data_IF_667150109860
#
_entry.id   IF_667150109860
#
_cell.length_a   1.000
_cell.length_b   1.000
_cell.length_c   1.000
_cell.angle_alpha   90.00
_cell.angle_beta   90.00
_cell.angle_gamma   90.00
#
_symmetry.space_group_name_H-M   'P 1'
#
loop_
_entity.id
_entity.type
_entity.pdbx_description
1 polymer ?
#
# COMPACT_ATOMS: atom_id res chain seq x y z
N UNK A 1 24.24 -1.59 0.86
CA UNK A 1 25.04 -0.12 0.01
C UNK A 1 26.43 -0.13 -0.35
N UNK A 2 26.65 -0.01 -2.09
CA UNK A 2 27.48 0.37 -2.62
C UNK A 2 28.20 1.48 -1.93
N UNK A 3 29.16 1.76 -1.01
CA UNK A 3 30.00 2.53 -0.18
C UNK A 3 31.05 3.52 -1.44
N UNK A 4 31.29 2.76 -2.42
CA UNK A 4 31.95 3.05 -3.31
C UNK A 4 31.66 3.38 -4.55
N UNK A 5 30.73 3.49 -5.15
CA UNK A 5 30.17 4.10 -6.38
C UNK A 5 28.96 5.05 -5.53
N UNK A 6 29.74 6.21 -5.78
CA UNK A 6 28.40 7.91 -6.60
C UNK A 6 27.78 7.40 -7.69
N UNK A 7 26.66 8.27 -7.82
CA UNK A 7 25.76 8.83 -8.65
C UNK A 7 26.42 9.95 -9.35
N UNK A 8 25.70 10.41 -10.64
CA UNK A 8 26.33 11.84 -11.61
C UNK A 8 26.70 13.08 -10.51
N UNK A 9 26.05 12.84 -9.36
CA UNK A 9 25.97 14.38 -9.01
C UNK A 9 26.82 14.11 -7.68
N UNK A 10 27.27 12.98 -7.55
CA UNK A 10 28.87 13.38 -6.10
C UNK A 10 27.94 12.23 -5.28
N UNK A 11 26.91 11.83 -4.92
CA UNK A 11 26.15 11.29 -3.93
C UNK A 11 25.93 9.79 -4.02
N UNK A 12 25.99 9.66 -2.51
CA UNK A 12 26.67 8.16 -2.23
C UNK A 12 24.46 7.35 -2.19
N UNK A 13 24.61 6.36 -1.75
CA UNK A 13 23.45 5.42 -1.55
C UNK A 13 23.50 4.65 -1.02
N UNK A 14 23.27 4.95 0.92
CA UNK A 14 23.37 4.05 2.00
C UNK A 14 22.37 3.48 2.37
N UNK A 15 21.77 2.25 1.50
CA UNK A 15 20.50 1.57 1.42
C UNK A 15 20.38 0.15 1.46
N UNK A 16 19.88 -0.82 1.68
CA UNK A 16 19.82 -2.34 1.37
C UNK A 16 19.41 -2.71 0.33
N UNK A 17 18.35 -2.18 -0.21
CA UNK A 17 18.02 -2.12 -1.56
C UNK A 17 18.72 -1.36 -2.75
N UNK A 18 19.53 -2.12 -2.81
CA UNK A 18 20.50 -1.27 -4.47
C UNK A 18 20.48 -2.73 -5.41
N UNK A 19 20.52 -2.13 -6.46
CA UNK A 19 20.03 -2.57 -8.23
C UNK A 19 19.46 -4.47 -8.08
N UNK A 20 19.93 -5.54 -8.17
CA UNK A 20 19.24 -6.53 -8.49
C UNK A 20 18.35 -6.65 -7.11
N UNK A 21 18.51 -6.03 -6.10
CA UNK A 21 17.59 -6.35 -4.97
C UNK A 21 16.40 -5.52 -5.06
N UNK A 22 16.46 -4.40 -5.49
CA UNK A 22 15.65 -3.66 -5.54
C UNK A 22 14.68 -3.43 -6.78
N UNK A 23 15.21 -4.10 -7.86
CA UNK A 23 14.58 -4.71 -8.69
C UNK A 23 13.60 -5.53 -8.16
N UNK A 24 14.16 -6.98 -7.76
CA UNK A 24 13.67 -8.39 -7.07
C UNK A 24 12.78 -7.98 -6.19
N UNK A 25 12.49 -6.96 -6.04
CA UNK A 25 11.43 -5.88 -4.89
C UNK A 25 10.14 -5.46 -5.63
N UNK A 26 10.79 -4.99 -6.17
CA UNK A 26 9.78 -4.16 -7.30
C UNK A 26 8.87 -4.95 -8.23
N UNK A 27 9.53 -6.85 -8.54
CA UNK A 27 8.47 -7.19 -9.20
C UNK A 27 7.28 -7.92 -8.63
N UNK A 28 7.81 -7.86 -7.36
CA UNK A 28 6.34 -8.15 -6.83
C UNK A 28 5.61 -7.36 -5.29
N UNK A 29 5.83 -6.39 -5.57
CA UNK A 29 5.38 -5.00 -4.86
C UNK A 29 4.74 -4.43 -6.03
N UNK A 30 4.75 -4.14 -6.92
CA UNK A 30 3.94 -3.26 -8.21
C UNK A 30 2.98 -4.57 -8.74
N UNK A 31 3.26 -6.02 -8.89
CA UNK A 31 2.31 -6.55 -8.92
C UNK A 31 0.72 -7.04 -8.75
N UNK A 32 -0.22 -6.45 -9.23
CA UNK A 32 -1.36 -6.66 -8.96
C UNK A 32 -2.51 -8.32 -8.40
N UNK A 33 -1.56 -9.51 -9.02
CA UNK A 33 -1.80 -10.71 -8.53
C UNK A 33 -0.72 -11.09 -6.64
N UNK A 34 -0.29 -9.96 -6.62
CA UNK A 34 0.79 -10.08 -5.24
C UNK A 34 0.40 -8.64 -4.49
N UNK A 35 1.12 -8.00 -4.34
CA UNK A 35 1.31 -6.73 -3.50
C UNK A 35 0.60 -5.55 -3.75
N UNK A 36 0.30 -5.29 -5.30
CA UNK A 36 -0.57 -3.97 -5.90
C UNK A 36 -2.55 -4.41 -5.67
N UNK A 37 -3.01 -3.34 -4.82
CA UNK A 37 -4.34 -2.87 -4.79
C UNK A 37 -4.54 -1.80 -5.76
N UNK A 38 -5.50 -2.11 -6.24
CA UNK A 38 -6.59 -0.27 -6.62
C UNK A 38 -6.22 0.55 -5.64
N UNK A 39 -6.18 0.19 -4.20
CA UNK A 39 -5.87 0.88 -3.03
C UNK A 39 -4.98 1.44 -2.01
N UNK A 40 -3.55 0.58 -3.08
CA UNK A 40 -2.55 0.92 -2.18
C UNK A 40 -1.27 -0.66 -2.34
N UNK A 41 -0.73 -0.24 -1.39
CA UNK A 41 -0.01 -1.82 -1.18
C UNK A 41 -0.44 -2.62 0.03
N UNK A 42 -0.73 -3.67 -0.47
CA UNK A 42 -1.09 -4.81 0.57
C UNK A 42 -0.25 -5.33 1.57
N UNK A 43 -0.51 -5.93 2.82
CA UNK A 43 0.08 -6.00 4.05
C UNK A 43 0.67 -7.35 3.93
N UNK A 44 -0.02 -8.51 3.05
CA UNK A 44 0.53 -9.94 2.46
C UNK A 44 -0.38 -9.71 1.27
N UNK A 45 1.09 -10.71 0.33
CA UNK A 45 0.55 -10.72 -0.80
C UNK A 45 -0.47 -11.78 -1.15
N UNK A 46 -1.43 -10.99 -2.36
CA UNK A 46 -2.82 -11.85 -2.39
C UNK A 46 -2.21 -13.54 -2.98
N UNK A 47 -1.22 -13.74 -3.28
CA UNK A 47 -0.81 -14.86 -3.76
C UNK A 47 -1.05 -16.23 -2.45
N UNK A 48 -1.08 -15.57 -1.58
CA UNK A 48 -1.64 -16.49 -0.38
C UNK A 48 -2.45 -16.74 -0.09
N UNK A 49 -3.81 -16.51 -1.17
CA UNK A 49 -5.07 -16.75 -0.80
C UNK A 49 -4.97 -17.97 -1.16
N UNK A 50 -4.27 -18.15 -2.24
CA UNK A 50 -4.78 -19.50 -3.37
C UNK A 50 -3.39 -20.82 -3.13
N UNK A 51 -2.04 -20.39 -2.21
CA UNK A 51 -0.81 -20.54 -1.73
C UNK A 51 -0.69 -20.45 -0.42
N UNK A 52 -1.62 -20.37 0.63
CA UNK A 52 -1.25 -20.08 2.28
C UNK A 52 0.20 -20.34 2.32
N UNK A 53 0.87 -20.25 3.16
CA UNK A 53 2.18 -20.34 4.01
C UNK A 53 1.77 -21.15 5.35
N UNK A 54 2.41 -22.43 5.30
CA UNK A 54 2.14 -23.97 6.25
C UNK A 54 3.25 -23.98 6.93
N UNK A 55 2.99 -23.73 8.03
CA UNK A 55 4.25 -24.45 9.11
C UNK A 55 4.14 -25.21 10.06
N UNK A 56 4.48 -26.92 9.49
CA UNK A 56 4.30 -27.62 11.27
C UNK A 56 5.33 -27.41 11.78
N UNK A 57 4.55 -28.02 13.23
CA UNK A 57 4.84 -27.59 14.79
C UNK A 57 4.66 -28.95 15.36
N UNK A 58 5.16 -30.27 16.08
CA UNK A 58 4.57 -30.41 17.01
C UNK A 58 3.53 -31.35 16.59
N UNK A 59 3.62 -31.70 15.62
CA UNK A 59 2.25 -32.55 14.76
C UNK A 59 0.83 -31.38 14.11
N UNK A 60 1.09 -30.24 14.36
CA UNK A 60 0.05 -29.32 14.01
C UNK A 60 -0.02 -28.65 13.29
N UNK A 61 -0.21 -28.22 12.40
CA UNK A 61 0.03 -27.10 11.11
C UNK A 61 -0.73 -25.80 11.27
N UNK A 62 -0.04 -24.53 11.68
CA UNK A 62 -0.71 -23.27 11.65
C UNK A 62 -0.07 -22.58 9.92
N UNK A 63 -1.08 -22.08 9.39
CA UNK A 63 -1.57 -21.21 8.41
C UNK A 63 -1.24 -19.65 8.07
N UNK A 64 -0.53 -19.04 7.48
CA UNK A 64 -0.98 -17.59 7.14
C UNK A 64 -1.70 -17.56 6.09
N UNK A 65 -2.89 -17.38 5.74
CA UNK A 65 -3.64 -16.67 4.05
C UNK A 65 -3.91 -15.43 4.34
N UNK A 66 -4.20 -15.22 3.02
CA UNK A 66 -4.65 -13.73 2.92
C UNK A 66 -5.80 -13.77 3.16
N UNK A 67 -6.10 -12.52 4.23
CA UNK A 67 -7.05 -12.10 4.96
C UNK A 67 -7.21 -10.53 4.39
N UNK A 68 -8.05 -10.20 3.04
CA UNK A 68 -7.80 -8.38 3.27
C UNK A 68 -8.66 -8.00 3.75
N UNK A 69 -9.63 -8.08 5.32
CA UNK A 69 -10.51 -7.18 6.11
C UNK A 69 -10.14 -7.79 7.54
N UNK A 70 -10.90 -7.49 8.20
CA UNK A 70 -10.83 -8.50 9.59
C UNK A 70 -10.09 -9.67 9.89
N UNK A 71 -9.67 -10.05 10.82
CA UNK A 71 -8.97 -11.19 11.20
C UNK A 71 -10.05 -12.28 11.14
N UNK A 72 -9.98 -13.60 10.31
CA UNK A 72 -11.22 -14.65 10.70
C UNK A 72 -10.85 -14.85 12.18
N UNK A 73 -9.75 -14.83 12.60
CA UNK A 73 -8.75 -15.61 14.04
C UNK A 73 -8.32 -14.62 15.00
N UNK A 74 -9.14 -15.19 16.60
CA UNK A 74 -8.73 -14.53 17.17
C UNK A 74 -7.35 -14.28 17.82
N UNK A 75 -6.78 -15.51 16.92
CA UNK A 75 -5.32 -16.38 17.34
C UNK A 75 -4.16 -15.01 17.62
N UNK A 76 -4.51 -13.73 16.57
CA UNK A 76 -3.44 -12.94 16.13
C UNK A 76 -3.56 -11.18 16.40
N UNK A 77 -4.67 -11.05 17.60
CA UNK A 77 -5.10 -9.76 18.60
C UNK A 77 -6.50 -9.79 18.07
N UNK A 78 -7.41 -10.49 17.21
CA UNK A 78 -9.02 -9.93 16.79
C UNK A 78 -9.16 -8.96 15.85
N UNK A 79 -9.51 -8.02 15.90
CA UNK A 79 -9.78 -6.86 15.03
C UNK A 79 -8.94 -6.28 13.63
N UNK A 80 -7.43 -6.18 14.65
CA UNK A 80 -6.10 -5.90 14.00
C UNK A 80 -5.60 -6.92 12.93
N UNK A 81 -5.76 -6.57 11.69
CA UNK A 81 -5.04 -7.62 10.86
C UNK A 81 -3.82 -7.13 9.84
N UNK A 82 -2.65 -7.83 9.62
CA UNK A 82 -1.67 -7.44 8.50
C UNK A 82 -1.29 -8.31 7.85
N UNK A 83 -2.66 -9.55 8.17
CA UNK A 83 -2.70 -10.43 6.53
C UNK A 83 -2.96 -10.27 5.09
N UNK A 84 -3.25 -9.07 4.69
CA UNK A 84 -3.75 -8.54 3.31
C UNK A 84 -4.12 -6.76 3.43
N UNK A 85 -4.99 -6.60 4.46
CA UNK A 85 -5.44 -5.12 4.56
C UNK A 85 -4.33 -3.92 3.92
N UNK A 86 -4.63 -2.92 3.85
CA UNK A 86 -3.75 -1.60 3.37
C UNK A 86 -3.57 -0.64 4.71
N UNK A 87 -2.33 -0.19 4.76
CA UNK A 87 -1.96 0.24 6.25
C UNK A 87 -0.85 1.28 5.52
N UNK A 88 -1.63 2.46 5.74
CA UNK A 88 -0.91 3.69 5.54
C UNK A 88 0.39 4.22 6.07
N UNK A 89 0.93 3.61 6.89
CA UNK A 89 2.06 3.77 7.77
C UNK A 89 3.11 3.11 6.70
N UNK A 90 2.94 1.80 6.58
CA UNK A 90 3.50 0.93 5.30
C UNK A 90 3.96 1.49 3.82
N UNK A 91 2.70 1.92 3.62
CA UNK A 91 2.63 2.80 2.26
C UNK A 91 3.13 4.07 2.22
N UNK A 92 3.01 4.77 3.27
CA UNK A 92 3.60 6.23 3.04
C UNK A 92 5.61 6.13 3.26
N UNK A 93 5.98 4.81 4.39
CA UNK A 93 7.32 4.56 4.26
C UNK A 93 8.08 4.17 2.90
N UNK A 94 7.00 3.37 1.95
CA UNK A 94 7.62 2.99 0.67
C UNK A 94 7.20 3.67 0.00
N UNK A 95 6.42 4.71 -0.11
CA UNK A 95 6.89 5.80 -1.15
C UNK A 95 7.91 6.79 -0.88
N UNK A 96 7.92 7.03 0.31
CA UNK A 96 8.94 7.86 0.61
C UNK A 96 10.25 7.86 -0.12
N UNK A 97 10.35 5.76 0.67
CA UNK A 97 11.33 5.22 -0.29
C UNK A 97 11.52 5.56 -1.36
N UNK A 98 10.78 5.48 -2.01
CA UNK A 98 10.61 5.43 -3.40
C UNK A 98 11.35 6.59 -4.01
N UNK A 99 10.34 7.78 -3.50
CA UNK A 99 11.20 9.16 -3.70
C UNK A 99 12.70 9.25 -3.42
N UNK A 100 13.14 9.10 -2.44
CA UNK A 100 14.32 9.14 -2.05
C UNK A 100 15.54 7.93 -3.02
N UNK A 101 15.21 6.92 -2.84
CA UNK A 101 15.51 6.21 -4.40
C UNK A 101 15.66 6.92 -5.81
N UNK A 102 15.09 7.73 -6.55
CA UNK A 102 14.36 8.68 -7.31
C UNK A 102 15.50 9.79 -7.23
N UNK A 103 16.20 10.07 -6.19
CA UNK A 103 17.08 11.56 -5.78
C UNK A 103 18.37 10.86 -6.48
N UNK A 104 18.93 9.73 -5.88
CA UNK A 104 20.08 8.66 -6.56
C UNK A 104 19.92 8.14 -7.95
N UNK A 105 19.08 7.86 -8.34
CA UNK A 105 18.90 6.92 -9.53
C UNK A 105 18.00 7.78 -10.32
N UNK A 106 17.73 8.88 -10.57
CA UNK A 106 16.98 9.66 -11.29
C UNK A 106 15.71 8.32 -12.20
N UNK A 107 16.13 9.40 -13.67
CA UNK A 107 14.84 9.45 -14.82
C UNK A 107 15.91 7.92 -15.39
N UNK A 108 16.66 7.32 -15.49
CA UNK A 108 17.45 6.16 -16.05
C UNK A 108 16.85 4.93 -15.45
N UNK A 109 16.71 5.18 -14.14
CA UNK A 109 16.06 3.83 -13.46
C UNK A 109 14.69 3.42 -13.57
N UNK A 110 14.03 2.79 -14.64
CA UNK A 110 12.62 2.13 -14.76
C UNK A 110 12.42 0.98 -14.56
N UNK A 111 11.06 1.47 -14.30
CA UNK A 111 10.59 -0.14 -14.10
C UNK A 111 8.99 -0.06 -14.26
N UNK A 112 8.16 -1.15 -14.82
CA UNK A 112 7.16 -1.70 -15.62
C UNK A 112 5.85 -1.47 -14.03
N UNK A 113 5.41 -0.50 -14.47
CA UNK A 113 3.83 -0.23 -13.39
C UNK A 113 2.56 -0.40 -14.63
N UNK A 114 1.32 -1.02 -13.74
CA UNK A 114 1.40 -2.02 -12.95
C UNK A 114 3.12 -3.44 -13.62
N UNK A 115 3.23 -4.14 -12.59
CA UNK A 115 4.36 -4.92 -13.24
C UNK A 115 3.65 -6.09 -14.53
N UNK A 116 4.51 -5.85 -15.22
CA UNK A 116 3.65 -6.81 -16.24
C UNK A 116 2.56 -6.35 -17.78
N UNK A 117 2.74 -4.61 -17.30
CA UNK A 117 1.89 -3.50 -18.06
C UNK A 117 2.41 -3.16 -19.57
N UNK A 118 4.04 -3.77 -19.65
CA UNK A 118 4.60 -2.49 -20.99
C UNK A 118 4.87 -1.47 -20.63
N UNK A 119 4.14 -0.64 -19.62
CA UNK A 119 4.55 1.08 -19.28
C UNK A 119 5.72 1.24 -18.29
N UNK A 120 6.77 1.69 -18.58
CA UNK A 120 7.34 1.90 -17.79
C UNK A 120 7.59 3.33 -17.34
N UNK A 121 7.86 3.49 -15.58
CA UNK A 121 7.76 5.02 -14.93
C UNK A 121 9.35 4.56 -14.13
N UNK A 122 9.46 6.22 -14.08
CA UNK A 122 10.45 6.28 -13.22
C UNK A 122 10.22 6.12 -11.59
N UNK A 123 10.97 5.95 -10.63
CA UNK A 123 10.66 5.67 -9.29
C UNK A 123 10.05 7.05 -8.56
N UNK A 124 10.01 8.02 -9.51
CA UNK A 124 8.95 9.40 -8.55
C UNK A 124 7.66 8.97 -9.18
N UNK A 125 7.69 8.85 -10.78
CA UNK A 125 5.72 8.38 -10.95
C UNK A 125 5.82 7.07 -10.53
N UNK A 126 6.25 5.99 -9.90
CA UNK A 126 5.75 5.13 -9.09
C UNK A 126 5.54 5.38 -8.33
N UNK A 127 6.18 6.83 -7.20
CA UNK A 127 5.65 6.62 -5.85
C UNK A 127 4.71 7.47 -6.17
N UNK A 128 4.06 8.54 -6.98
CA UNK A 128 3.05 8.97 -7.58
C UNK A 128 2.00 8.37 -8.10
N UNK A 129 2.32 7.45 -8.60
CA UNK A 129 1.06 5.81 -8.74
C UNK A 129 0.29 5.43 -7.30
N UNK A 130 1.25 5.46 -6.39
CA UNK A 130 0.73 4.69 -5.27
C UNK A 130 -0.11 5.27 -4.71
N UNK A 131 0.50 6.86 -4.32
CA UNK A 131 -0.14 7.85 -3.44
C UNK A 131 -1.91 7.71 -3.96
N UNK A 132 -1.78 8.38 -5.93
CA UNK A 132 -2.92 8.23 -6.14
C UNK A 132 -4.18 6.74 -6.24
N UNK A 133 -3.35 6.03 -5.58
CA UNK A 133 -4.45 4.62 -5.54
C UNK A 133 -4.72 4.71 -4.10
N UNK A 134 -4.39 5.32 -3.24
CA UNK A 134 -4.12 5.69 -1.41
C UNK A 134 -5.35 7.18 -1.63
N UNK A 135 -5.47 8.01 -2.36
CA UNK A 135 -5.97 8.74 -2.65
C UNK A 135 -7.43 8.15 -3.00
N UNK A 136 -7.73 7.45 -3.94
CA UNK A 136 -8.76 6.82 -4.39
C UNK A 136 -9.79 6.42 -3.42
N UNK A 137 -9.05 6.01 -2.14
CA UNK A 137 -9.55 5.41 -0.92
C UNK A 137 -10.82 6.46 -0.33
N UNK A 138 -10.33 7.61 -0.77
CA UNK A 138 -10.98 8.89 -0.42
C UNK A 138 -12.35 9.45 -1.44
N UNK A 139 -12.05 9.00 -2.38
CA UNK A 139 -12.82 9.46 -3.46
C UNK A 139 -14.39 8.95 -3.17
N UNK A 140 -14.96 9.62 -4.08
CA UNK A 140 -17.07 8.76 -4.10
C UNK A 140 -16.67 8.16 -5.25
N UNK A 141 -16.94 6.45 -4.86
CA UNK A 141 -17.52 5.66 -5.60
C UNK A 141 -19.06 6.14 -6.83
N UNK A 142 -19.19 5.05 -7.44
CA UNK A 142 -20.05 5.23 -8.22
C UNK A 142 -21.99 5.44 -7.46
N UNK A 143 -21.79 5.28 -6.49
CA UNK A 143 -23.22 5.62 -5.93
C UNK A 143 -22.92 6.71 -4.83
N UNK A 144 -21.75 7.29 -5.42
CA UNK A 144 -21.77 8.88 -4.52
C UNK A 144 -21.59 8.65 -2.82
N UNK A 145 -21.07 7.23 -2.36
CA UNK A 145 -20.52 7.47 -1.08
C UNK A 145 -18.89 7.54 -1.17
N UNK A 146 -18.13 7.60 -0.22
CA UNK A 146 -16.49 7.20 -0.43
C UNK A 146 -16.27 6.08 0.08
N UNK A 147 -14.88 5.60 -0.97
CA UNK A 147 -15.09 4.54 -1.37
C UNK A 147 -14.66 3.89 0.08
N UNK A 148 -14.05 4.30 1.06
CA UNK A 148 -14.01 3.61 2.37
C UNK A 148 -15.46 3.38 3.40
N UNK A 149 -16.42 3.73 2.58
CA UNK A 149 -17.41 3.11 3.39
C UNK A 149 -18.16 2.24 3.25
N UNK A 150 -18.92 1.47 4.47
CA UNK A 150 -19.35 0.55 4.90
C UNK A 150 -20.73 0.19 3.30
N UNK A 151 -20.47 -0.88 2.59
CA UNK A 151 -21.16 -0.79 1.79
C UNK A 151 -22.91 -1.13 2.62
N UNK A 152 -23.18 -1.37 3.66
CA UNK A 152 -24.23 -1.81 4.11
C UNK A 152 -24.92 -0.70 5.43
N UNK A 153 -24.11 -0.01 5.03
CA UNK A 153 -24.69 1.73 6.15
C UNK A 153 -25.24 2.43 4.83
N UNK A 154 -26.41 2.80 5.26
CA UNK A 154 -27.40 3.87 4.53
C UNK A 154 -27.42 4.88 4.70
N UNK A 155 -26.90 5.00 6.11
CA UNK A 155 -26.67 6.77 6.52
C UNK A 155 -25.85 7.14 5.64
N UNK A 156 -24.50 6.50 4.93
CA UNK A 156 -23.68 7.16 4.52
C UNK A 156 -24.22 8.10 2.97
N UNK A 157 -25.50 7.88 2.70
CA UNK A 157 -25.96 8.08 1.47
C UNK A 157 -27.25 9.78 2.37
N UNK A 158 -27.16 9.50 3.35
CA UNK A 158 -28.31 10.79 3.94
C UNK A 158 -27.40 12.19 3.86
N UNK A 159 -28.21 13.25 3.73
CA UNK A 159 -27.46 14.39 3.66
C UNK A 159 -26.66 15.30 4.58
N UNK A 160 -27.09 14.47 6.14
CA UNK A 160 -26.26 15.28 7.37
C UNK A 160 -24.98 14.70 7.38
N UNK A 161 -24.76 12.94 6.73
CA UNK A 161 -23.39 12.35 6.69
C UNK A 161 -22.57 12.16 5.39
N UNK A 162 -23.34 12.22 3.94
CA UNK A 162 -22.69 11.82 3.03
C UNK A 162 -21.71 12.80 3.16
N UNK A 163 -21.30 14.15 3.54
CA UNK A 163 -19.74 14.43 3.41
C UNK A 163 -19.02 14.41 4.60
N UNK A 164 -19.17 13.60 5.42
CA UNK A 164 -18.26 13.69 6.49
C UNK A 164 -17.28 12.36 5.92
N UNK A 165 -16.18 12.98 6.48
CA UNK A 165 -14.95 12.27 6.34
C UNK A 165 -14.26 11.58 7.39
N UNK A 166 -13.83 10.10 7.61
CA UNK A 166 -13.50 8.97 8.23
C UNK A 166 -11.98 8.67 8.28
N UNK A 167 -11.23 8.67 9.44
CA UNK A 167 -10.25 8.16 9.19
C UNK A 167 -10.06 6.83 9.75
N UNK A 168 -9.81 5.89 8.88
CA UNK A 168 -9.79 4.41 9.65
C UNK A 168 -8.31 4.31 9.79
N UNK A 169 -7.71 2.96 10.99
CA UNK A 169 -7.05 2.43 11.25
C UNK A 169 -6.10 1.61 10.28
N UNK A 170 -6.83 0.92 9.49
CA UNK A 170 -6.70 0.16 8.13
C UNK A 170 -7.51 -0.21 6.83
N UNK A 171 -7.39 -0.33 5.99
CA UNK A 171 -8.18 -0.52 4.69
C UNK A 171 -8.53 -1.86 4.04
N UNK A 172 -9.69 -2.32 3.32
CA UNK A 172 -9.56 -3.46 3.11
C UNK A 172 -8.89 -3.77 2.14
N UNK A 173 -7.75 -4.51 1.32
CA UNK A 173 -7.20 -4.84 0.72
C UNK A 173 -7.60 -4.80 -0.79
N UNK A 174 -9.00 -5.69 -1.02
CA UNK A 174 -9.52 -5.47 -2.36
C UNK A 174 -10.51 -4.67 -2.37
N UNK A 175 -11.25 -3.64 -1.60
CA UNK A 175 -12.24 -2.89 -2.11
C UNK A 175 -11.87 -1.32 -1.47
N UNK A 176 -10.74 -1.06 -0.35
CA UNK A 176 -10.92 -0.29 0.02
C UNK A 176 -11.51 0.34 1.00
N UNK A 177 -12.56 -0.33 1.89
CA UNK A 177 -13.80 -0.30 2.92
C UNK A 177 -12.61 0.15 3.87
N UNK A 178 -13.15 0.93 4.75
CA UNK A 178 -12.33 1.20 6.06
C UNK A 178 -12.34 0.35 7.32
N UNK A 179 -11.81 -0.08 8.14
CA UNK A 179 -11.67 -1.24 9.30
C UNK A 179 -10.94 -0.44 10.37
N UNK A 180 -11.67 -1.50 11.33
CA UNK A 180 -10.89 -0.83 12.88
C UNK A 180 -11.23 0.43 13.22
N UNK A 181 -10.21 0.86 13.84
CA UNK A 181 -11.50 2.38 14.70
C UNK A 181 -11.41 3.61 13.53
N UNK A 182 -11.99 4.00 13.27
CA UNK A 182 -12.47 5.03 11.96
C UNK A 182 -12.59 6.86 12.50
N UNK A 183 -12.12 7.11 13.82
CA UNK A 183 -11.50 8.31 13.46
C UNK A 183 -9.87 8.42 14.80
N UNK A 184 -9.24 7.52 13.45
CA UNK A 184 -7.83 7.37 13.47
C UNK A 184 -6.98 8.61 12.66
N UNK A 185 -7.28 9.76 13.22
CA UNK A 185 -6.60 10.96 12.30
C UNK A 185 -4.65 10.72 12.84
N UNK A 186 -4.59 9.32 13.33
CA UNK A 186 -3.34 9.14 13.69
C UNK A 186 -2.30 9.20 12.64
N UNK A 187 -2.16 8.20 11.85
CA UNK A 187 -1.04 7.70 10.86
C UNK A 187 -2.06 7.83 9.26
N UNK A 188 -3.20 7.86 9.69
CA UNK A 188 -3.93 7.66 8.47
C UNK A 188 -3.95 9.54 8.10
N UNK A 189 -3.38 10.14 8.75
CA UNK A 189 -3.40 11.14 8.30
C UNK A 189 -2.29 11.73 7.44
N UNK A 190 -1.23 10.57 7.42
CA UNK A 190 -0.20 10.89 6.59
C UNK A 190 -0.47 11.08 4.85
N UNK A 191 -1.99 10.70 4.93
CA UNK A 191 -2.17 11.04 3.34
C UNK A 191 -1.94 12.67 2.77
N UNK A 192 -2.04 13.16 3.67
CA UNK A 192 -1.95 14.66 3.22
C UNK A 192 -0.83 15.05 3.49
N UNK A 193 0.05 14.65 3.78
CA UNK A 193 1.45 14.85 3.70
C UNK A 193 1.68 14.15 2.31
N UNK A 194 1.54 12.84 1.50
CA UNK A 194 1.61 12.71 0.48
C UNK A 194 1.22 13.34 -0.82
N UNK A 195 -0.11 14.15 -0.35
CA UNK A 195 -0.57 15.01 -1.14
C UNK A 195 0.15 16.54 -1.48
N UNK A 196 0.55 16.26 -0.32
CA UNK A 196 1.50 17.62 -0.03
C UNK A 196 3.06 17.57 -0.88
N UNK A 197 3.67 16.28 -0.49
CA UNK A 197 4.59 15.82 -1.45
C UNK A 197 4.43 15.41 -3.02
N UNK A 198 3.27 15.57 -3.38
CA UNK A 198 3.26 15.33 -5.19
C UNK A 198 3.12 16.69 -5.44
N UNK A 199 2.45 17.66 -4.86
CA UNK A 199 2.55 19.37 -5.51
C UNK A 199 4.20 20.11 -5.08
N UNK A 200 4.58 19.64 -4.29
CA UNK A 200 6.17 20.20 -4.40
C UNK A 200 7.07 20.16 -5.49
N UNK A 201 7.00 19.32 -6.37
CA UNK A 201 7.42 19.45 -7.89
C UNK A 201 7.53 20.11 -9.09
#
# INVERSE_FOLDING_TARGET
SDIEKKNKDGNYLFAIMVDDRLESLLKRLLDEAEFLSDYGIRSLSRSHKDNPYVFGYQGSNYSIQYEPGESSSSMFGGNSNWRGPIWLPLNYLIINSLRKYYTYYGDKYTYEFPARSGNKLNLKQIANQLTLRLLKIFERNDTGKFQYHASDQSCWSEDHFKEHHLFYEFFHGDTGQGLGASHQTGWTALIVNLLLEMDED
#
